data_IF_536264735058
#
_entry.id   IF_536264735058
#
_cell.length_a   1.000
_cell.length_b   1.000
_cell.length_c   1.000
_cell.angle_alpha   90.00
_cell.angle_beta   90.00
_cell.angle_gamma   90.00
#
_symmetry.space_group_name_H-M   'P 1'
#
loop_
_entity.id
_entity.type
_entity.pdbx_description
1 polymer ?
#
# COMPACT_ATOMS: atom_id res chain seq x y z
N UNK A 1 -8.83 -8.93 -2.20
CA UNK A 1 -7.70 -8.78 -3.35
C UNK A 1 -6.98 -9.68 -3.44
N UNK A 2 -6.35 -10.79 -4.57
CA UNK A 2 -5.32 -11.33 -4.41
C UNK A 2 -4.19 -10.69 -5.35
N UNK A 3 -2.93 -11.10 -5.38
CA UNK A 3 -1.74 -10.34 -6.28
C UNK A 3 -1.63 -11.88 -6.84
N UNK A 4 -1.58 -12.23 -8.26
CA UNK A 4 -0.80 -13.15 -8.92
C UNK A 4 0.72 -12.73 -9.27
N UNK A 5 1.48 -13.38 -8.16
CA UNK A 5 2.96 -12.77 -8.76
C UNK A 5 3.66 -13.79 -8.73
N UNK A 6 4.67 -13.90 -10.06
CA UNK A 6 5.71 -15.48 -9.77
C UNK A 6 6.61 -15.39 -8.99
N UNK A 7 6.57 -16.80 -8.48
CA UNK A 7 7.33 -17.05 -7.69
C UNK A 7 8.31 -18.04 -8.12
N UNK A 8 9.69 -18.40 -6.89
CA UNK A 8 10.94 -19.13 -7.20
C UNK A 8 10.07 -20.58 -7.75
N UNK A 9 9.18 -20.91 -6.91
CA UNK A 9 8.87 -22.29 -6.90
C UNK A 9 7.21 -22.65 -7.65
N UNK A 10 6.68 -21.44 -7.67
CA UNK A 10 5.29 -21.52 -7.65
C UNK A 10 4.81 -20.40 -8.59
N UNK A 11 3.69 -20.75 -9.34
CA UNK A 11 3.11 -18.79 -10.11
C UNK A 11 1.95 -18.88 -9.46
N UNK A 12 1.98 -17.86 -9.11
CA UNK A 12 0.27 -17.32 -8.24
C UNK A 12 -0.55 -17.21 -8.65
N UNK A 13 -0.29 -16.87 -10.52
CA UNK A 13 -1.75 -16.98 -11.30
C UNK A 13 -2.38 -18.29 -11.05
N UNK A 14 -1.18 -19.52 -10.83
CA UNK A 14 -2.33 -21.31 -11.02
C UNK A 14 -2.87 -21.01 -9.73
N UNK A 15 -2.84 -20.32 -8.97
CA UNK A 15 -3.74 -20.17 -7.36
C UNK A 15 -4.81 -19.21 -7.32
N UNK A 16 -5.34 -18.51 -8.11
CA UNK A 16 -6.35 -17.83 -9.21
C UNK A 16 -7.66 -18.14 -8.44
N UNK A 17 -8.21 -19.34 -8.69
CA UNK A 17 -8.99 -20.04 -8.45
C UNK A 17 -9.61 -20.43 -7.17
N UNK A 18 -7.98 -20.83 -6.51
CA UNK A 18 -8.49 -21.38 -5.09
C UNK A 18 -8.37 -19.90 -4.36
N UNK A 19 -8.03 -18.16 -4.57
CA UNK A 19 -7.77 -17.95 -4.12
C UNK A 19 -9.27 -16.85 -4.04
N UNK A 20 -10.06 -17.19 -5.31
CA UNK A 20 -11.63 -16.95 -5.51
C UNK A 20 -12.44 -17.36 -4.77
N UNK A 21 -12.37 -19.12 -4.27
CA UNK A 21 -12.78 -19.52 -3.70
C UNK A 21 -12.80 -19.67 -2.05
N UNK A 22 -11.44 -18.77 -2.04
CA UNK A 22 -11.37 -18.40 -0.31
C UNK A 22 -11.89 -16.81 -0.09
N UNK A 23 -12.57 -16.62 -1.16
CA UNK A 23 -13.26 -15.21 -1.22
C UNK A 23 -12.61 -13.79 -1.14
N UNK A 24 -12.20 -14.30 -2.23
CA UNK A 24 -11.03 -13.40 -3.19
C UNK A 24 -12.22 -12.27 -4.14
N UNK A 25 -12.67 -11.11 -3.40
CA UNK A 25 -13.72 -10.41 -4.71
C UNK A 25 -12.93 -9.85 -6.13
N UNK A 26 -11.11 -9.93 -6.51
CA UNK A 26 -10.74 -9.87 -7.25
C UNK A 26 -9.39 -10.13 -6.89
N UNK A 27 -8.68 -10.31 -8.76
CA UNK A 27 -7.57 -10.46 -9.03
C UNK A 27 -6.45 -9.75 -9.55
N UNK A 28 -5.22 -9.42 -9.73
CA UNK A 28 -4.68 -8.78 -9.89
C UNK A 28 -3.42 -9.68 -10.65
N UNK A 29 -3.16 -9.87 -11.98
CA UNK A 29 -2.66 -10.49 -12.87
C UNK A 29 -2.40 -10.07 -13.95
N UNK A 30 -0.74 -10.87 -14.65
CA UNK A 30 -0.45 -10.66 -16.11
C UNK A 30 -0.91 -11.00 -16.74
N UNK A 31 -1.99 -11.98 -16.56
CA UNK A 31 -2.34 -13.04 -17.53
C UNK A 31 -4.23 -13.23 -17.42
N UNK A 32 -4.45 -13.70 -18.19
CA UNK A 32 -6.04 -14.35 -17.62
C UNK A 32 -6.03 -15.45 -16.91
N UNK A 33 -6.96 -15.60 -15.95
CA UNK A 33 -7.13 -16.59 -14.91
C UNK A 33 -8.47 -17.21 -14.35
N UNK A 34 -9.20 -16.84 -15.05
CA UNK A 34 -10.81 -17.32 -15.46
C UNK A 34 -12.07 -17.00 -14.28
N UNK A 35 -11.30 -16.40 -13.42
CA UNK A 35 -12.12 -15.14 -12.61
C UNK A 35 -11.97 -14.17 -12.76
N UNK A 36 -12.49 -13.21 -11.43
CA UNK A 36 -12.78 -12.09 -11.91
C UNK A 36 -11.29 -11.19 -11.72
N UNK A 37 -10.86 -10.97 -12.83
CA UNK A 37 -9.52 -10.11 -12.63
C UNK A 37 -9.59 -9.09 -13.44
N UNK A 38 -8.46 -8.10 -12.77
CA UNK A 38 -7.89 -7.26 -13.55
C UNK A 38 -6.33 -7.68 -14.25
N UNK A 39 -6.36 -7.71 -15.42
CA UNK A 39 -5.38 -8.09 -16.13
C UNK A 39 -4.23 -6.69 -16.67
N UNK A 40 -2.85 -7.23 -16.21
CA UNK A 40 -2.61 -6.05 -16.62
C UNK A 40 -1.06 -6.67 -17.77
N UNK A 41 -0.82 -5.95 -18.47
CA UNK A 41 0.40 -6.40 -19.87
C UNK A 41 1.42 -5.91 -18.77
N UNK A 42 1.97 -7.34 -19.05
CA UNK A 42 3.74 -7.58 -18.36
C UNK A 42 4.81 -6.71 -19.39
N UNK A 43 5.69 -5.93 -18.54
CA UNK A 43 6.27 -5.06 -19.33
C UNK A 43 8.09 -5.35 -18.58
N UNK A 44 9.02 -5.54 -19.57
CA UNK A 44 10.28 -6.16 -19.09
C UNK A 44 10.75 -4.63 -18.93
N UNK A 45 10.98 -4.01 -19.00
CA UNK A 45 11.67 -2.90 -18.73
C UNK A 45 11.31 -2.43 -17.09
N UNK A 46 10.20 -2.19 -17.15
CA UNK A 46 9.85 -2.32 -15.65
C UNK A 46 10.67 -2.81 -14.30
N UNK A 47 11.05 -4.49 -14.89
CA UNK A 47 11.98 -5.59 -14.08
C UNK A 47 13.32 -5.06 -13.65
N UNK A 48 13.79 -4.36 -14.71
CA UNK A 48 15.32 -3.90 -15.09
C UNK A 48 15.77 -2.68 -13.67
N UNK A 49 14.49 -2.26 -13.27
CA UNK A 49 14.96 -0.80 -12.41
C UNK A 49 14.68 -1.56 -10.82
N UNK A 50 14.04 -2.58 -10.40
CA UNK A 50 13.52 -2.97 -9.19
C UNK A 50 14.22 -3.59 -8.24
N UNK A 51 14.70 -2.95 -6.72
CA UNK A 51 15.45 -3.32 -5.90
C UNK A 51 14.98 -4.35 -5.20
N UNK A 52 13.25 -4.72 -5.40
CA UNK A 52 12.64 -5.67 -4.26
C UNK A 52 13.14 -7.18 -4.64
N UNK A 53 13.51 -7.80 -3.39
CA UNK A 53 13.71 -9.26 -3.99
C UNK A 53 12.27 -9.99 -4.32
N UNK A 54 11.50 -9.28 -4.29
CA UNK A 54 10.01 -10.08 -4.59
C UNK A 54 10.05 -10.10 -6.65
N UNK A 55 11.36 -9.34 -7.27
CA UNK A 55 11.53 -9.41 -8.77
C UNK A 55 12.15 -10.37 -9.28
N UNK A 56 13.74 -11.17 -8.59
CA UNK A 56 13.91 -11.96 -8.33
C UNK A 56 13.37 -13.23 -9.81
N UNK A 57 12.26 -13.27 -9.63
CA UNK A 57 11.75 -14.45 -10.43
C UNK A 57 11.18 -14.30 -11.66
N UNK A 58 10.96 -12.81 -11.95
CA UNK A 58 10.08 -12.41 -12.67
C UNK A 58 11.00 -12.18 -13.94
N UNK A 59 11.03 -13.43 -14.85
CA UNK A 59 11.50 -13.39 -16.13
C UNK A 59 10.76 -12.79 -17.28
N UNK A 60 9.68 -12.20 -17.16
CA UNK A 60 8.70 -11.91 -18.44
C UNK A 60 8.05 -10.50 -18.00
N UNK A 61 8.60 -9.75 -16.77
CA UNK A 61 7.95 -8.48 -16.28
C UNK A 61 6.27 -8.64 -15.60
N UNK A 62 5.93 -9.71 -15.80
CA UNK A 62 4.57 -10.09 -14.95
C UNK A 62 4.33 -9.40 -13.91
N UNK A 63 5.33 -10.03 -12.92
CA UNK A 63 5.49 -9.42 -11.35
C UNK A 63 5.34 -8.08 -11.39
N UNK A 64 6.54 -7.03 -12.17
CA UNK A 64 6.95 -5.86 -12.37
C UNK A 64 5.77 -5.22 -12.39
N UNK A 65 4.81 -6.01 -13.34
CA UNK A 65 3.62 -5.28 -14.08
C UNK A 65 2.76 -4.94 -12.55
N UNK A 66 2.64 -6.13 -12.28
CA UNK A 66 1.25 -6.35 -10.63
C UNK A 66 1.58 -5.51 -9.68
N UNK A 67 2.89 -5.35 -9.58
CA UNK A 67 3.05 -4.45 -8.60
C UNK A 67 3.30 -2.84 -8.95
N UNK A 68 3.18 -2.50 -10.00
CA UNK A 68 3.23 -1.44 -10.54
C UNK A 68 1.70 -0.70 -10.80
N UNK A 69 0.80 -1.90 -11.37
CA UNK A 69 -0.50 -1.42 -10.82
C UNK A 69 -1.04 -1.48 -9.76
N UNK A 70 -0.42 -2.32 -8.55
CA UNK A 70 -0.47 -1.95 -7.39
C UNK A 70 -0.39 -0.86 -6.80
N UNK A 71 1.06 -0.63 -7.23
CA UNK A 71 1.42 0.89 -6.88
C UNK A 71 0.53 2.12 -7.46
N UNK A 72 0.00 1.86 -8.18
CA UNK A 72 -1.04 2.95 -9.04
C UNK A 72 -2.19 3.24 -7.87
N UNK A 73 -2.84 2.01 -7.90
CA UNK A 73 -3.93 1.62 -6.77
C UNK A 73 -3.55 2.33 -5.68
N UNK A 74 -2.53 2.51 -4.94
CA UNK A 74 -2.34 2.64 -3.82
C UNK A 74 -2.29 4.17 -3.60
N UNK A 75 -1.45 4.27 -4.81
CA UNK A 75 -1.01 5.98 -5.33
C UNK A 75 -2.78 6.85 -5.46
N UNK A 76 -3.34 6.26 -6.14
CA UNK A 76 -5.19 6.89 -6.23
C UNK A 76 -5.77 7.00 -5.01
N UNK A 77 -5.54 5.73 -4.16
CA UNK A 77 -6.27 5.63 -2.52
C UNK A 77 -5.35 6.63 -1.63
N UNK A 78 -4.74 7.27 -1.72
CA UNK A 78 -4.06 7.52 -0.94
C UNK A 78 -4.17 9.45 -1.34
N UNK A 79 -4.12 9.22 -2.46
CA UNK A 79 -4.69 11.01 -3.13
C UNK A 79 -6.08 11.16 -2.79
N UNK A 80 -7.10 10.51 -2.88
CA UNK A 80 -8.10 10.53 -2.15
C UNK A 80 -8.43 10.71 -0.98
N UNK A 81 -7.98 9.73 -0.07
CA UNK A 81 -7.75 10.13 1.10
C UNK A 81 -6.97 11.69 1.80
N UNK A 82 -5.97 11.85 1.23
CA UNK A 82 -5.80 13.22 1.06
C UNK A 82 -6.40 14.43 0.79
N UNK A 83 -7.43 14.17 -0.23
CA UNK A 83 -8.38 15.19 -0.60
C UNK A 83 -9.63 15.18 0.62
N UNK A 84 -9.58 13.92 1.05
CA UNK A 84 -10.69 13.77 1.96
C UNK A 84 -9.52 14.25 3.59
N UNK A 85 -8.83 15.54 3.59
CA UNK A 85 -7.61 15.47 4.57
C UNK A 85 -7.01 14.72 5.39
N UNK A 86 -6.66 13.59 4.95
CA UNK A 86 -5.14 12.88 5.66
C UNK A 86 -3.99 13.54 5.48
N UNK A 87 -2.77 13.56 6.15
CA UNK A 87 -1.87 14.07 5.73
C UNK A 87 -0.77 12.58 6.29
N UNK A 88 -0.36 12.20 4.90
CA UNK A 88 0.65 11.15 4.97
C UNK A 88 2.09 11.85 5.30
N UNK A 89 3.18 11.11 6.14
CA UNK A 89 4.18 11.43 6.43
C UNK A 89 5.15 10.47 6.44
N UNK A 90 6.14 10.55 5.13
CA UNK A 90 7.05 9.33 4.97
C UNK A 90 8.43 9.28 6.20
N UNK A 91 8.61 8.53 6.89
CA UNK A 91 9.92 7.90 7.74
C UNK A 91 10.75 6.80 7.27
N UNK A 92 11.69 7.59 6.89
CA UNK A 92 13.37 6.95 5.95
C UNK A 92 14.37 7.04 7.32
N UNK A 93 15.23 6.14 6.98
CA UNK A 93 16.99 6.14 7.53
C UNK A 93 16.73 4.29 8.12
N UNK A 94 18.22 4.16 8.01
CA UNK A 94 18.92 2.81 8.24
C UNK A 94 18.54 2.26 9.33
N UNK A 95 18.60 2.67 10.50
CA UNK A 95 18.40 3.07 12.01
C UNK A 95 17.19 4.09 12.50
N UNK A 96 16.15 3.54 13.33
CA UNK A 96 15.51 4.23 14.13
C UNK A 96 14.00 4.62 13.87
N UNK A 97 13.97 4.31 12.40
CA UNK A 97 12.44 3.95 11.73
C UNK A 97 11.08 3.76 12.59
N UNK A 98 11.35 3.02 13.35
CA UNK A 98 10.24 2.17 14.17
C UNK A 98 10.33 3.31 15.63
N UNK A 99 11.64 3.48 16.29
CA UNK A 99 11.22 4.71 17.46
C UNK A 99 10.84 5.72 16.96
N UNK A 100 11.02 6.38 15.94
CA UNK A 100 11.02 7.37 15.56
C UNK A 100 9.40 7.53 15.50
N UNK A 101 8.64 6.33 14.94
CA UNK A 101 7.03 6.56 14.49
C UNK A 101 6.92 6.18 16.15
N UNK A 102 7.18 5.58 17.01
CA UNK A 102 6.69 5.37 18.21
C UNK A 102 6.56 6.80 18.91
N UNK A 103 7.64 7.58 18.87
CA UNK A 103 7.88 9.55 19.32
C UNK A 103 7.43 10.26 18.49
N UNK A 104 6.67 9.76 17.32
CA UNK A 104 5.99 10.70 16.59
C UNK A 104 4.63 10.61 17.08
N UNK A 105 4.35 9.69 16.96
CA UNK A 105 2.53 8.90 17.77
C UNK A 105 2.40 9.41 19.11
N UNK A 106 3.35 9.51 19.76
CA UNK A 106 3.46 9.97 21.37
C UNK A 106 3.07 11.36 21.43
N UNK A 107 3.92 12.19 20.88
CA UNK A 107 3.68 13.55 20.58
C UNK A 107 2.55 14.16 20.05
N UNK A 108 2.22 13.49 19.03
CA UNK A 108 0.96 13.57 18.15
C UNK A 108 -0.27 13.66 18.79
N UNK A 109 -0.10 12.67 19.72
CA UNK A 109 -1.43 11.38 20.22
C UNK A 109 -2.22 12.32 21.78
N UNK A 110 -0.68 13.40 22.21
CA UNK A 110 -1.39 14.62 22.87
C UNK A 110 -1.97 15.37 22.44
N UNK A 111 -1.93 16.14 20.86
CA UNK A 111 -2.79 16.95 20.36
C UNK A 111 -3.81 16.42 19.69
N UNK A 112 -4.17 15.69 19.10
CA UNK A 112 -4.63 15.05 18.26
C UNK A 112 -6.14 14.09 18.98
N UNK A 113 -7.26 14.36 18.47
CA UNK A 113 -7.95 13.89 19.27
C UNK A 113 -8.70 12.77 18.22
N UNK A 114 -9.29 11.16 18.65
CA UNK A 114 -8.67 10.14 18.39
C UNK A 114 -9.59 9.22 17.88
N UNK A 115 -9.94 8.29 16.70
CA UNK A 115 -10.20 7.03 16.26
C UNK A 115 -9.90 6.10 16.87
N UNK A 116 -11.19 5.33 17.71
CA UNK A 116 -10.49 3.45 17.95
C UNK A 116 -8.98 2.88 17.12
N UNK A 117 -8.51 1.92 18.66
CA UNK A 117 -7.35 1.55 18.30
C UNK A 117 -7.48 0.18 17.70
N UNK A 118 -6.78 0.17 16.37
CA UNK A 118 -6.95 -0.87 15.41
C UNK A 118 -5.48 -1.39 15.95
N UNK A 119 -5.45 -2.76 15.29
CA UNK A 119 -4.73 -3.82 16.03
C UNK A 119 -2.83 -3.52 15.77
N UNK A 120 -2.09 -4.40 16.60
CA UNK A 120 -0.72 -4.47 17.06
C UNK A 120 -0.02 -5.06 15.28
N UNK A 121 -0.80 -5.20 14.40
CA UNK A 121 -0.51 -6.28 13.34
C UNK A 121 -0.14 -5.42 12.06
N UNK A 122 -0.87 -4.08 12.00
CA UNK A 122 -0.90 -3.32 10.89
C UNK A 122 0.30 -2.09 10.95
N UNK A 123 1.57 -2.16 9.84
CA UNK A 123 2.31 -1.42 9.58
C UNK A 123 2.21 -0.26 8.95
N UNK A 124 0.65 -0.09 8.68
CA UNK A 124 0.52 1.66 8.29
C UNK A 124 -0.49 2.51 8.92
N UNK A 125 -0.32 3.54 9.14
CA UNK A 125 -1.14 4.41 9.55
C UNK A 125 -1.69 5.38 9.48
N UNK A 126 -3.07 5.96 9.27
CA UNK A 126 -3.87 7.28 8.60
C UNK A 126 -4.07 8.17 9.41
N UNK A 127 -3.72 9.26 9.21
CA UNK A 127 -4.05 10.62 10.34
C UNK A 127 -5.05 11.43 9.84
N UNK A 128 -6.01 11.53 10.03
CA UNK A 128 -7.12 12.81 9.35
C UNK A 128 -6.94 14.07 9.93
N UNK A 129 -6.39 15.07 8.64
CA UNK A 129 -6.59 16.40 9.01
C UNK A 129 -6.97 17.57 9.56
N UNK A 130 -6.85 18.57 9.71
CA UNK A 130 -6.15 19.55 10.09
C UNK A 130 -5.65 20.40 11.33
N UNK A 131 -4.52 19.94 11.81
CA UNK A 131 -4.14 21.23 13.23
C UNK A 131 -4.31 22.48 13.01
N UNK A 132 -4.57 23.01 12.15
CA UNK A 132 -4.66 24.44 12.44
C UNK A 132 -6.00 25.17 12.06
N UNK A 133 -6.58 25.29 13.27
CA UNK A 133 -7.45 26.33 13.47
C UNK A 133 -6.77 27.70 13.62
N UNK A 134 -6.60 28.96 13.03
CA UNK A 134 -5.95 30.46 13.17
C UNK A 134 -6.92 30.68 14.71
N UNK A 135 -5.81 30.97 16.29
CA UNK A 135 -6.50 31.82 17.48
C UNK A 135 -7.28 32.85 16.98
N UNK A 136 -8.50 32.70 16.76
CA UNK A 136 -9.23 34.35 16.74
C UNK A 136 -8.64 35.50 17.41
N UNK A 137 -8.39 36.23 17.23
CA UNK A 137 -8.03 37.12 18.16
C UNK A 137 -8.77 38.14 18.74
N UNK A 138 -8.18 38.36 20.35
CA UNK A 138 -9.66 39.25 20.81
C UNK A 138 -9.62 40.07 20.36
N UNK A 139 -10.90 40.84 20.33
CA UNK A 139 -10.96 42.21 20.03
C UNK A 139 -11.65 42.83 21.54
N UNK A 140 -10.45 43.90 21.74
CA UNK A 140 -10.09 44.89 22.84
C UNK A 140 -11.77 45.33 23.54
#
# INVERSE_FOLDING_TARGET
MFLALPGAHVDGHDYAASAAAAGAVAVLAARPVGVPAIVVTPERSLAEGALAGVLEHDADGSGAAVLAALAKLAKAVAAELVAGGLTIIGITGSSGKTSTRIWWLRCCSLWVWWLPRPDPSTTSWVIPGPCCVPAATPTT
#
